data_IF_844121060571
#
_entry.id   IF_844121060571
#
_cell.length_a   1.000
_cell.length_b   1.000
_cell.length_c   1.000
_cell.angle_alpha   90.00
_cell.angle_beta   90.00
_cell.angle_gamma   90.00
#
_symmetry.space_group_name_H-M   'P 1'
#
loop_
_entity.id
_entity.type
_entity.pdbx_description
1 polymer ?
#
# COMPACT_ATOMS: atom_id res chain seq x y z
N UNK A 1 3.84 -22.24 11.98
CA UNK A 1 3.93 -21.12 10.74
C UNK A 1 2.75 -20.26 12.09
N UNK A 2 3.30 -18.65 12.50
CA UNK A 2 3.01 -17.60 13.13
C UNK A 2 1.41 -17.26 12.49
N UNK A 3 0.17 -17.84 12.78
CA UNK A 3 -0.77 -17.61 12.24
C UNK A 3 -1.56 -15.86 12.11
N UNK A 4 -0.82 -15.32 13.40
CA UNK A 4 -1.06 -14.17 13.36
C UNK A 4 -0.15 -13.12 12.19
N UNK A 5 1.17 -13.88 12.37
CA UNK A 5 1.80 -12.68 10.83
C UNK A 5 1.11 -12.97 9.29
N UNK A 6 0.75 -14.28 9.59
CA UNK A 6 0.40 -14.65 7.88
C UNK A 6 -1.11 -13.41 7.52
N UNK A 7 -2.08 -13.63 8.56
CA UNK A 7 -2.90 -12.76 8.76
C UNK A 7 -2.96 -11.64 8.66
N UNK A 8 -2.29 -11.23 9.72
CA UNK A 8 -1.63 -9.93 9.72
C UNK A 8 -1.15 -9.00 8.01
N UNK A 9 0.00 -9.61 7.55
CA UNK A 9 0.45 -9.15 6.64
C UNK A 9 -0.22 -9.36 5.23
N UNK A 10 -1.53 -10.63 5.31
CA UNK A 10 -2.40 -10.51 4.11
C UNK A 10 -3.39 -9.17 4.28
N UNK A 11 -3.98 -8.96 5.69
CA UNK A 11 -4.72 -7.95 5.63
C UNK A 11 -4.07 -6.28 5.37
N UNK A 12 -2.87 -6.49 5.93
CA UNK A 12 -1.68 -5.16 5.06
C UNK A 12 -1.61 -5.23 3.69
N UNK A 13 -1.00 -6.14 2.98
CA UNK A 13 -1.04 -6.51 1.58
C UNK A 13 -2.53 -6.00 1.18
N UNK A 14 -3.69 -6.73 1.06
CA UNK A 14 -4.89 -5.90 0.54
C UNK A 14 -4.96 -4.69 0.69
N UNK A 15 -4.92 -3.95 1.47
CA UNK A 15 -4.73 -2.31 1.30
C UNK A 15 -3.47 -1.80 0.63
N UNK A 16 -2.21 -2.17 0.57
CA UNK A 16 -1.20 -1.53 0.31
C UNK A 16 -1.28 -2.09 -1.01
N UNK A 17 -1.01 -3.43 -1.43
CA UNK A 17 -0.60 -3.84 -3.32
C UNK A 17 -1.61 -3.12 -3.98
N UNK A 18 -2.84 -2.60 -3.46
CA UNK A 18 -4.80 -2.66 -3.71
C UNK A 18 -3.48 -1.15 -4.01
N UNK A 19 -3.74 -0.13 -3.34
CA UNK A 19 -3.28 1.19 -3.38
C UNK A 19 -1.73 1.02 -4.68
N UNK A 20 -0.92 0.06 -4.47
CA UNK A 20 0.02 0.49 -5.43
C UNK A 20 -0.50 0.22 -6.65
N UNK A 21 -0.93 -0.82 -6.94
CA UNK A 21 -1.99 -0.80 -8.61
C UNK A 21 -2.57 0.41 -8.59
N UNK A 22 -3.27 0.95 -7.95
CA UNK A 22 -4.47 1.70 -8.21
C UNK A 22 -3.17 3.77 -8.70
N UNK A 23 -2.12 3.09 -7.78
CA UNK A 23 -1.47 4.67 -8.23
C UNK A 23 0.00 3.90 -9.35
N UNK A 24 -0.46 3.10 -9.95
CA UNK A 24 0.70 3.11 -10.73
C UNK A 24 2.40 2.74 -10.23
N UNK A 25 2.10 2.78 -8.66
CA UNK A 25 3.57 2.96 -7.84
C UNK A 25 4.82 1.43 -8.39
N UNK A 26 5.83 2.47 -8.45
CA UNK A 26 6.80 1.77 -9.04
C UNK A 26 7.77 0.62 -7.72
N UNK A 27 8.19 -0.12 -8.10
CA UNK A 27 8.73 -1.53 -7.20
C UNK A 27 10.09 -0.45 -7.27
N UNK A 28 10.88 -0.46 -8.01
CA UNK A 28 12.35 0.21 -8.22
C UNK A 28 12.26 1.06 -7.21
N UNK A 29 11.70 2.70 -7.24
CA UNK A 29 11.49 3.62 -6.72
C UNK A 29 10.28 3.71 -5.50
N UNK A 30 10.27 2.63 -4.82
CA UNK A 30 9.00 2.74 -3.75
C UNK A 30 9.68 3.18 -2.72
N UNK A 31 8.63 4.03 -2.32
CA UNK A 31 8.54 4.71 -0.89
C UNK A 31 7.11 5.08 -0.21
N UNK A 32 7.25 4.13 1.06
CA UNK A 32 6.30 4.06 1.67
C UNK A 32 5.14 5.59 2.28
N UNK A 33 5.86 6.93 2.11
CA UNK A 33 5.67 8.09 2.41
C UNK A 33 4.07 7.98 1.37
N UNK A 34 4.25 7.83 0.36
CA UNK A 34 3.13 8.27 -0.65
C UNK A 34 1.84 7.40 0.11
N UNK A 35 1.71 6.21 0.09
CA UNK A 35 0.66 5.16 1.08
C UNK A 35 0.60 5.94 2.38
N UNK A 36 1.36 6.77 2.74
CA UNK A 36 1.01 6.71 4.20
C UNK A 36 0.30 8.02 4.28
N UNK A 37 0.83 8.99 3.45
CA UNK A 37 0.26 9.99 3.36
C UNK A 37 -1.26 10.33 2.79
N UNK A 38 -1.23 9.10 1.32
CA UNK A 38 -2.91 9.02 0.94
C UNK A 38 -3.59 8.48 2.49
N UNK A 39 -3.45 7.13 3.54
CA UNK A 39 -4.15 7.33 4.58
C UNK A 39 -4.37 8.24 5.51
N UNK A 40 -3.44 9.29 5.52
CA UNK A 40 -3.61 10.24 5.91
C UNK A 40 -4.49 11.52 5.94
N UNK A 41 -4.81 11.93 4.31
CA UNK A 41 -5.67 12.48 4.36
C UNK A 41 -6.93 12.04 3.85
N UNK A 42 -7.17 10.73 3.59
CA UNK A 42 -8.21 9.85 3.30
C UNK A 42 -9.21 9.92 4.59
N UNK A 43 -8.89 10.00 5.62
CA UNK A 43 -9.33 9.67 6.81
C UNK A 43 -8.86 11.34 7.60
N UNK A 44 -8.45 11.86 7.33
CA UNK A 44 -8.18 13.27 7.70
C UNK A 44 -7.38 13.47 9.15
N UNK A 45 -6.24 12.74 9.66
CA UNK A 45 -5.67 11.93 10.48
C UNK A 45 -4.80 13.74 10.41
N UNK A 46 -4.19 14.28 11.50
CA UNK A 46 -3.82 15.04 12.20
C UNK A 46 -2.01 14.12 12.53
N UNK A 47 -1.21 14.40 11.97
CA UNK A 47 0.03 14.08 12.23
C UNK A 47 1.17 14.95 13.39
N UNK A 48 1.54 14.58 14.66
CA UNK A 48 2.03 15.42 15.25
C UNK A 48 3.39 15.47 15.83
N UNK A 49 4.40 16.21 15.75
CA UNK A 49 5.63 15.62 16.10
C UNK A 49 5.48 16.13 17.79
N UNK A 50 5.66 15.07 18.65
CA UNK A 50 6.37 15.37 20.42
C UNK A 50 7.35 15.09 20.80
N UNK A 51 7.13 16.24 21.90
CA UNK A 51 8.91 15.78 22.70
C UNK A 51 7.88 14.56 23.65
N UNK A 52 8.16 13.69 24.24
CA UNK A 52 7.81 12.87 25.39
C UNK A 52 8.98 12.84 26.33
N UNK A 53 8.70 13.51 27.68
CA UNK A 53 9.98 13.64 29.12
C UNK A 53 10.00 12.55 29.65
N UNK A 54 9.12 11.54 29.49
CA UNK A 54 9.12 10.54 30.29
C UNK A 54 10.14 9.27 29.16
N UNK A 55 10.64 9.53 28.00
CA UNK A 55 11.34 8.66 27.01
C UNK A 55 10.47 7.06 26.73
N UNK A 56 9.35 7.12 27.58
CA UNK A 56 8.92 5.62 27.65
C UNK A 56 7.86 5.52 26.08
N UNK A 57 7.44 6.79 25.46
CA UNK A 57 6.30 6.67 24.62
C UNK A 57 7.15 7.41 23.70
N UNK A 58 6.68 6.42 22.19
CA UNK A 58 7.43 6.29 20.98
C UNK A 58 6.61 6.95 20.22
N UNK A 59 5.56 6.75 20.69
CA UNK A 59 4.13 7.07 19.47
C UNK A 59 2.74 7.24 19.94
N UNK A 60 1.98 8.03 19.78
CA UNK A 60 0.67 7.91 20.40
C UNK A 60 -0.32 8.21 19.40
N UNK A 61 -1.86 7.51 19.46
CA UNK A 61 -2.70 7.18 18.60
C UNK A 61 -3.61 8.52 19.82
N UNK A 62 -4.23 9.45 19.35
CA UNK A 62 -5.65 9.10 19.81
C UNK A 62 -6.30 9.84 19.00
N UNK A 63 -8.10 8.88 19.26
CA UNK A 63 -9.39 8.98 18.77
C UNK A 63 -10.76 9.89 19.58
N UNK A 64 -10.63 10.60 19.22
CA UNK A 64 -11.98 11.27 19.73
C UNK A 64 -13.05 12.39 19.24
N UNK A 65 -14.11 12.97 19.46
CA UNK A 65 -15.36 13.76 19.09
C UNK A 65 -14.48 14.77 17.94
N UNK A 66 -13.17 14.78 18.47
CA UNK A 66 -12.78 16.52 17.30
C UNK A 66 -11.69 15.66 16.46
N UNK A 67 -11.51 14.36 16.14
CA UNK A 67 -10.88 13.83 15.68
C UNK A 67 -9.72 12.79 15.29
N UNK A 68 -8.76 12.37 14.79
CA UNK A 68 -8.04 11.47 14.30
C UNK A 68 -6.50 12.08 14.56
N UNK A 69 -5.81 11.69 15.88
CA UNK A 69 -4.25 12.15 15.84
C UNK A 69 -3.48 11.20 16.22
N UNK A 70 -1.98 11.07 15.14
CA UNK A 70 -1.04 10.09 15.88
C UNK A 70 0.43 11.46 16.00
N UNK A 71 0.86 11.03 17.04
CA UNK A 71 1.84 11.33 17.37
C UNK A 71 3.32 10.46 17.39
N UNK A 72 4.07 11.59 17.83
CA UNK A 72 5.57 10.80 17.22
C UNK A 72 6.62 11.61 18.00
N UNK A 73 7.57 10.56 18.79
CA UNK A 73 8.84 11.63 19.41
C UNK A 73 10.08 11.93 18.43
N UNK A 74 10.27 13.18 18.04
CA UNK A 74 10.84 14.01 17.35
C UNK A 74 12.23 13.65 17.10
N UNK A 75 12.39 13.90 17.96
CA UNK A 75 14.23 13.75 18.63
C UNK A 75 14.89 12.05 18.32
N UNK A 76 14.16 11.19 18.13
CA UNK A 76 14.24 9.55 17.72
C UNK A 76 14.86 9.92 15.86
N UNK A 77 15.84 8.78 15.39
CA UNK A 77 16.23 8.80 14.17
C UNK A 77 15.20 8.79 13.38
N UNK A 78 15.03 8.88 11.93
CA UNK A 78 14.35 9.30 10.87
C UNK A 78 13.46 7.98 10.58
N UNK A 79 14.50 6.77 10.49
CA UNK A 79 13.81 5.70 10.57
C UNK A 79 13.14 4.90 11.24
N UNK A 80 13.26 5.55 12.94
CA UNK A 80 12.18 4.73 13.71
C UNK A 80 11.29 5.72 13.97
N UNK A 81 11.41 7.18 13.13
CA UNK A 81 9.95 7.77 13.06
C UNK A 81 8.96 7.08 12.43
N UNK A 82 9.52 6.93 10.99
CA UNK A 82 9.12 5.86 10.16
C UNK A 82 7.94 5.03 10.47
N UNK A 83 8.64 3.96 11.06
CA UNK A 83 8.33 3.09 12.01
C UNK A 83 7.38 3.03 12.73
N UNK A 84 7.39 3.86 13.79
CA UNK A 84 6.39 4.40 14.51
C UNK A 84 5.32 5.07 14.02
N UNK A 85 5.47 5.95 12.82
CA UNK A 85 4.33 6.78 12.19
C UNK A 85 2.97 5.47 11.48
N UNK A 86 3.96 4.19 10.66
CA UNK A 86 3.58 3.50 10.25
C UNK A 86 2.87 2.12 10.98
N UNK A 87 2.99 1.91 12.79
CA UNK A 87 2.85 1.43 13.28
C UNK A 87 1.70 2.20 13.71
N UNK A 88 1.66 3.16 14.02
CA UNK A 88 0.31 3.78 14.91
C UNK A 88 -0.98 3.79 13.22
N UNK A 89 -0.58 4.30 12.36
CA UNK A 89 -1.38 3.82 11.37
C UNK A 89 -1.93 2.45 11.43
N UNK A 90 -1.34 1.08 11.50
CA UNK A 90 -1.26 -0.24 11.69
C UNK A 90 -2.36 -0.11 12.51
N UNK A 91 -2.15 0.47 13.96
CA UNK A 91 -3.34 0.51 15.45
C UNK A 91 -4.62 1.01 14.39
N UNK A 92 -4.77 2.22 13.30
CA UNK A 92 -5.90 2.19 13.09
C UNK A 92 -6.43 1.47 12.08
N UNK A 93 -5.76 1.12 10.90
CA UNK A 93 -6.12 0.49 9.67
C UNK A 93 -6.55 -0.76 10.18
N UNK A 94 -6.06 -1.88 11.20
CA UNK A 94 -6.63 -3.09 11.28
C UNK A 94 -7.98 -2.88 12.72
N UNK A 95 -8.17 -1.75 12.61
CA UNK A 95 -9.08 -1.29 13.34
C UNK A 95 -9.31 -2.09 15.03
N UNK A 96 -8.02 -1.72 15.67
CA UNK A 96 -7.57 -2.23 17.30
C UNK A 96 -8.44 -1.33 17.91
N UNK A 97 -9.22 -1.84 18.82
CA UNK A 97 -10.19 -1.62 20.23
C UNK A 97 -9.72 -0.48 20.83
N UNK A 98 -9.83 1.06 21.08
CA UNK A 98 -9.60 1.69 22.11
C UNK A 98 -9.44 3.16 21.29
N UNK A 99 -9.57 4.21 22.33
CA UNK A 99 -9.19 5.56 21.75
C UNK A 99 -7.51 6.11 21.64
N UNK A 100 -7.31 5.71 22.54
CA UNK A 100 -5.72 5.85 22.93
C UNK A 100 -4.56 4.73 23.03
N UNK A 101 -4.01 4.59 21.75
CA UNK A 101 -2.79 3.64 21.99
C UNK A 101 -1.52 4.80 22.15
N UNK A 102 -0.26 3.97 23.29
CA UNK A 102 0.82 4.16 23.55
C UNK A 102 1.74 3.27 23.31
N UNK A 103 2.77 3.28 22.67
CA UNK A 103 3.53 2.75 21.86
C UNK A 103 4.82 2.95 23.15
N UNK A 104 4.55 1.92 23.94
CA UNK A 104 5.66 1.60 25.15
C UNK A 104 6.67 0.65 24.71
N UNK A 105 8.28 0.98 25.40
CA UNK A 105 9.18 -0.62 25.35
C UNK A 105 8.51 -0.74 26.40
N UNK A 106 7.38 -1.09 27.53
CA UNK A 106 7.04 -1.95 28.70
C UNK A 106 6.06 -2.86 28.02
N UNK A 107 5.33 -2.93 26.72
CA UNK A 107 4.27 -3.40 26.13
C UNK A 107 4.40 -3.85 24.92
N UNK A 108 5.42 -4.65 24.89
CA UNK A 108 5.76 -4.94 23.18
C UNK A 108 4.96 -6.48 23.27
N UNK A 109 4.61 -7.04 24.34
CA UNK A 109 4.02 -8.50 23.96
C UNK A 109 2.38 -8.52 23.71
N UNK A 110 1.89 -7.33 23.93
CA UNK A 110 0.46 -7.40 23.20
C UNK A 110 0.15 -7.68 22.29
N UNK A 111 -0.81 -8.21 21.77
CA UNK A 111 -1.06 -8.99 20.73
C UNK A 111 -1.45 -7.66 19.42
N UNK A 112 -2.05 -6.52 19.82
CA UNK A 112 -2.45 -5.56 18.90
C UNK A 112 -1.12 -5.17 18.84
N UNK A 113 0.08 -4.60 19.90
CA UNK A 113 1.06 -4.18 19.08
C UNK A 113 2.35 -4.93 18.37
N UNK A 114 2.22 -6.40 18.40
CA UNK A 114 2.86 -6.86 17.62
C UNK A 114 1.86 -7.35 16.34
N UNK A 115 0.34 -6.74 16.44
CA UNK A 115 0.01 -6.63 14.79
C UNK A 115 0.37 -5.70 13.97
N UNK A 116 0.48 -4.54 15.13
CA UNK A 116 0.50 -2.80 14.41
C UNK A 116 2.18 -3.05 13.85
N UNK A 117 3.23 -3.35 14.63
CA UNK A 117 4.72 -4.20 14.34
C UNK A 117 4.52 -4.49 12.70
N UNK A 118 3.54 -5.31 12.78
CA UNK A 118 3.64 -6.92 11.82
C UNK A 118 3.53 -5.72 10.43
N UNK A 119 2.16 -5.03 10.49
CA UNK A 119 1.62 -3.88 9.75
C UNK A 119 2.79 -3.22 9.16
N UNK A 120 3.36 -2.34 10.31
CA UNK A 120 4.37 -1.19 10.06
C UNK A 120 5.74 -1.99 8.82
N UNK A 121 5.72 -3.15 9.11
CA UNK A 121 7.18 -3.88 8.93
C UNK A 121 6.62 -4.36 7.07
N UNK A 122 5.58 -4.70 6.49
CA UNK A 122 5.27 -5.27 5.89
C UNK A 122 4.87 -3.67 4.96
N UNK A 123 4.50 -2.85 5.43
CA UNK A 123 4.29 -1.07 4.82
C UNK A 123 5.84 -1.01 4.23
N UNK A 124 6.90 -0.71 5.40
CA UNK A 124 7.91 -0.28 4.88
C UNK A 124 8.58 -1.23 4.21
N UNK A 125 8.68 -2.44 4.04
CA UNK A 125 9.24 -3.22 3.12
C UNK A 125 8.61 -4.23 2.65
N UNK A 126 7.60 -4.18 1.22
CA UNK A 126 6.97 -5.12 0.79
C UNK A 126 7.34 -6.14 0.54
N UNK A 127 6.58 -7.71 0.28
CA UNK A 127 7.41 -8.64 -0.10
C UNK A 127 8.25 -8.80 -1.65
N UNK A 128 6.70 -7.76 -2.39
CA UNK A 128 7.46 -7.69 -3.63
C UNK A 128 8.51 -6.64 -4.08
N UNK A 129 8.88 -5.68 -3.30
CA UNK A 129 9.73 -4.38 -3.37
C UNK A 129 11.17 -5.09 -2.61
N UNK A 130 11.00 -6.21 -1.58
CA UNK A 130 12.17 -6.99 -0.96
C UNK A 130 12.49 -7.55 -2.43
N UNK A 131 11.43 -8.24 -2.60
CA UNK A 131 12.24 -9.27 -4.27
C UNK A 131 12.72 -8.47 -4.99
N UNK A 132 12.18 -7.53 -5.61
CA UNK A 132 12.83 -6.18 -7.00
C UNK A 132 13.88 -5.88 -6.33
N UNK A 133 13.97 -5.75 -4.93
CA UNK A 133 15.41 -4.96 -4.42
C UNK A 133 16.45 -6.21 -3.92
N UNK A 134 16.25 -7.12 -3.65
CA UNK A 134 16.81 -8.01 -3.08
C UNK A 134 17.48 -9.12 -4.16
N UNK A 135 16.44 -9.61 -4.54
CA UNK A 135 16.87 -10.65 -5.86
C UNK A 135 16.93 -10.16 -7.34
N UNK A 136 16.14 -9.34 -8.11
CA UNK A 136 16.39 -8.85 -9.30
C UNK A 136 17.54 -7.61 -9.04
N UNK A 137 17.82 -6.64 -8.30
CA UNK A 137 18.81 -5.67 -8.20
C UNK A 137 20.15 -6.12 -7.58
N UNK A 138 19.70 -6.88 -6.92
CA UNK A 138 21.04 -7.89 -6.32
C UNK A 138 21.43 -6.69 -4.98
N UNK A 139 20.64 -5.90 -4.63
CA UNK A 139 21.26 -5.02 -3.61
C UNK A 139 21.66 -5.80 -2.28
N UNK A 140 22.76 -5.02 -1.25
CA UNK A 140 23.35 -5.50 -0.52
C UNK A 140 22.07 -4.76 0.67
N UNK A 141 22.46 -5.51 1.86
CA UNK A 141 21.68 -5.65 2.69
C UNK A 141 21.52 -3.68 3.10
N UNK A 142 22.80 -3.05 3.24
CA UNK A 142 23.19 -1.86 3.69
C UNK A 142 22.24 -1.12 2.46
N UNK A 143 22.23 -1.34 0.99
CA UNK A 143 21.69 -0.43 0.35
C UNK A 143 20.13 -0.76 0.59
N UNK A 144 19.37 -1.44 0.62
CA UNK A 144 17.73 -2.22 1.39
C UNK A 144 17.53 -1.07 2.15
N UNK A 145 18.43 -1.08 3.06
CA UNK A 145 17.76 -0.82 4.23
C UNK A 145 17.91 0.90 4.18
N UNK A 146 18.88 1.65 3.33
CA UNK A 146 18.95 2.84 3.23
C UNK A 146 17.80 3.28 2.37
N UNK A 147 17.57 2.90 1.02
CA UNK A 147 16.28 3.04 0.37
C UNK A 147 15.34 2.80 0.63
N UNK A 148 14.91 1.82 1.66
CA UNK A 148 13.55 1.89 2.69
C UNK A 148 13.23 2.30 3.47
N UNK A 149 14.37 3.29 3.93
CA UNK A 149 14.63 4.17 5.33
C UNK A 149 14.15 3.67 6.35
N UNK A 150 14.89 2.07 6.41
CA UNK A 150 14.41 1.40 7.73
C UNK A 150 15.56 1.08 8.62
N UNK A 151 15.50 0.69 9.96
CA UNK A 151 16.41 0.43 11.00
C UNK A 151 17.68 -1.31 10.47
N UNK A 152 18.39 -1.24 10.56
CA UNK A 152 19.66 -2.62 10.34
C UNK A 152 18.16 -3.90 11.09
N UNK A 153 18.11 -3.40 12.46
CA UNK A 153 16.73 -4.11 13.27
C UNK A 153 15.37 -4.92 12.74
N UNK A 154 14.68 -3.77 11.97
CA UNK A 154 13.40 -3.99 11.36
C UNK A 154 13.76 -4.60 10.29
N UNK A 155 14.21 -4.15 9.20
CA UNK A 155 14.90 -5.32 7.81
C UNK A 155 15.06 -6.81 8.38
N UNK A 156 16.18 -6.82 9.45
CA UNK A 156 16.41 -8.12 10.22
C UNK A 156 15.12 -9.15 10.19
N UNK A 157 14.67 -8.62 11.34
CA UNK A 157 13.20 -9.46 11.66
C UNK A 157 12.33 -9.51 10.59
N UNK A 158 12.29 -8.57 9.49
CA UNK A 158 11.34 -8.48 8.45
C UNK A 158 11.45 -9.76 7.62
N UNK A 159 12.98 -9.63 7.24
CA UNK A 159 13.31 -10.56 6.34
C UNK A 159 13.35 -12.17 7.07
N UNK A 160 13.25 -12.38 8.30
CA UNK A 160 12.96 -13.44 9.45
C UNK A 160 11.36 -13.89 9.33
N UNK A 161 10.87 -13.23 9.52
CA UNK A 161 9.27 -13.03 9.68
C UNK A 161 8.81 -13.74 7.95
N UNK A 162 9.13 -13.34 7.39
CA UNK A 162 8.91 -13.30 5.72
C UNK A 162 9.16 -14.43 5.24
N UNK A 163 10.89 -14.76 5.81
CA UNK A 163 11.33 -15.90 5.00
C UNK A 163 10.38 -17.35 5.77
N UNK A 164 9.92 -17.27 6.59
CA UNK A 164 9.60 -18.24 7.68
C UNK A 164 8.29 -18.57 7.03
N UNK A 165 7.28 -18.14 6.39
CA UNK A 165 6.34 -18.16 5.70
C UNK A 165 6.72 -18.96 4.71
N UNK A 166 7.82 -19.14 3.81
CA UNK A 166 7.55 -20.16 2.83
C UNK A 166 8.40 -21.13 3.32
N UNK A 167 9.07 -20.95 4.21
CA UNK A 167 10.32 -22.33 4.50
C UNK A 167 9.94 -22.19 6.28
N UNK A 168 9.16 -23.45 6.33
CA UNK A 168 8.78 -23.69 7.60
C UNK A 168 9.68 -24.70 8.20
N UNK A 169 10.00 -24.62 9.71
CA UNK A 169 11.12 -25.20 10.16
C UNK A 169 12.74 -24.97 9.69
N UNK A 170 12.72 -23.97 8.96
CA UNK A 170 14.34 -23.59 8.61
C UNK A 170 14.77 -22.56 9.48
N UNK A 171 14.74 -22.51 10.51
CA UNK A 171 14.31 -21.49 11.18
C UNK A 171 16.35 -20.93 11.23
N UNK A 172 17.41 -22.06 11.57
CA UNK A 172 18.28 -21.66 11.46
C UNK A 172 19.44 -21.34 9.96
N UNK A 173 18.32 -21.88 8.91
CA UNK A 173 19.43 -22.24 7.57
C UNK A 173 18.92 -20.25 7.31
N UNK A 174 17.43 -20.15 7.96
CA UNK A 174 17.22 -18.47 7.09
C UNK A 174 17.88 -17.62 8.15
N UNK A 175 18.40 -17.63 9.35
CA UNK A 175 18.82 -16.59 10.76
C UNK A 175 20.01 -16.13 9.62
N UNK A 176 20.86 -17.39 9.51
CA UNK A 176 22.16 -17.67 8.40
C UNK A 176 22.57 -17.06 7.36
N UNK A 177 21.10 -17.18 6.63
CA UNK A 177 21.08 -16.49 5.17
C UNK A 177 21.39 -14.82 5.20
N UNK A 178 20.53 -14.45 6.41
CA UNK A 178 20.06 -12.86 6.77
C UNK A 178 21.51 -12.57 7.29
N UNK A 179 22.23 -13.25 8.30
CA UNK A 179 23.05 -13.11 8.88
C UNK A 179 24.47 -12.64 7.98
N UNK A 180 24.92 -13.38 7.37
CA UNK A 180 25.25 -14.03 5.84
C UNK A 180 25.18 -12.47 5.17
N UNK A 181 23.95 -11.98 4.95
CA UNK A 181 23.68 -10.89 3.84
C UNK A 181 24.05 -9.37 4.39
N UNK A 182 23.87 -9.75 5.48
CA UNK A 182 24.53 -8.66 6.63
C UNK A 182 25.73 -8.16 6.68
N UNK A 183 26.41 -8.98 6.55
CA UNK A 183 28.09 -9.19 6.61
C UNK A 183 28.15 -8.93 4.45
N UNK A 184 27.57 -9.13 3.57
CA UNK A 184 27.59 -8.49 2.46
C UNK A 184 27.64 -9.69 1.60
N UNK A 185 27.38 -11.08 2.35
CA UNK A 185 27.59 -12.03 1.48
C UNK A 185 25.86 -12.40 1.39
N UNK A 186 25.55 -12.32 -0.17
CA UNK A 186 24.49 -12.56 -1.07
C UNK A 186 23.89 -13.73 -1.01
N UNK A 187 24.48 -15.22 -1.91
CA UNK A 187 24.28 -16.23 -1.96
C UNK A 187 22.89 -16.80 -1.23
N UNK A 188 23.29 -17.07 0.16
CA UNK A 188 22.36 -17.48 0.55
C UNK A 188 21.04 -16.99 0.24
N UNK A 189 20.86 -15.55 0.71
CA UNK A 189 19.74 -14.93 0.73
C UNK A 189 19.10 -14.95 -0.96
N UNK A 190 19.41 -14.76 -1.91
CA UNK A 190 19.10 -14.90 -3.25
C UNK A 190 19.21 -16.20 -3.73
N UNK A 191 19.26 -17.34 -2.90
CA UNK A 191 19.08 -18.37 -3.42
C UNK A 191 17.53 -18.74 -2.67
N UNK A 192 17.24 -18.13 -1.66
CA UNK A 192 16.07 -18.05 -0.81
C UNK A 192 15.20 -17.39 -1.66
N UNK A 193 15.35 -16.28 -2.53
CA UNK A 193 14.65 -15.80 -2.99
C UNK A 193 14.09 -16.12 -4.34
N UNK A 194 15.19 -16.77 -4.61
CA UNK A 194 14.87 -17.21 -6.17
C UNK A 194 13.54 -19.15 -5.69
N UNK A 195 13.75 -18.87 -4.76
CA UNK A 195 12.92 -20.51 -4.78
C UNK A 195 11.61 -20.11 -4.95
N UNK A 196 11.16 -18.86 -4.34
CA UNK A 196 9.81 -18.34 -3.69
C UNK A 196 8.97 -16.98 -4.51
N UNK A 197 10.73 -16.56 -5.74
CA UNK A 197 9.98 -15.91 -6.73
C UNK A 197 8.84 -15.71 -7.43
N UNK A 198 7.88 -16.47 -7.52
CA UNK A 198 6.97 -16.99 -8.40
C UNK A 198 6.07 -16.41 -7.79
N UNK A 199 5.98 -17.41 -6.59
CA UNK A 199 4.89 -17.27 -5.95
C UNK A 199 4.61 -15.74 -5.51
N UNK A 200 5.15 -15.03 -4.66
CA UNK A 200 5.12 -13.37 -4.75
C UNK A 200 4.73 -12.87 -5.86
N UNK A 201 5.23 -12.97 -7.13
CA UNK A 201 4.71 -12.31 -8.33
C UNK A 201 3.78 -12.49 -8.69
N UNK A 202 3.06 -13.91 -8.33
CA UNK A 202 2.04 -14.32 -8.57
C UNK A 202 0.92 -13.61 -7.26
N UNK A 203 1.54 -13.68 -6.26
CA UNK A 203 0.38 -13.09 -5.20
C UNK A 203 0.34 -11.46 -5.51
N UNK A 204 1.00 -10.75 -5.50
CA UNK A 204 0.95 -9.30 -6.29
C UNK A 204 0.37 -9.25 -7.73
N UNK A 205 -0.07 -9.87 -8.87
CA UNK A 205 -0.68 -10.24 -9.99
C UNK A 205 -1.88 -10.33 -9.56
N UNK A 206 -2.69 -10.83 -7.97
CA UNK A 206 -4.14 -11.39 -8.22
C UNK A 206 -4.69 -9.69 -8.09
N UNK A 207 -3.91 -8.45 -7.77
CA UNK A 207 -4.44 -6.87 -7.68
C UNK A 207 -4.60 -6.56 -9.00
N UNK A 208 -5.52 -5.95 -8.92
CA UNK A 208 -5.65 -5.32 -10.07
C UNK A 208 -6.00 -3.69 -9.85
N UNK A 209 -6.03 -2.97 -10.66
CA UNK A 209 -6.47 -1.64 -10.53
C UNK A 209 -7.66 -1.56 -10.62
N UNK A 210 -8.55 -0.99 -9.80
CA UNK A 210 -9.77 -0.64 -9.70
C UNK A 210 -10.29 -0.18 -10.95
N UNK A 211 -11.61 -0.11 -10.99
CA UNK A 211 -12.38 0.18 -12.25
C UNK A 211 -12.14 2.00 -12.44
N UNK A 212 -12.24 2.47 -11.34
CA UNK A 212 -11.99 3.83 -11.25
C UNK A 212 -10.57 4.49 -11.82
N UNK A 213 -9.53 3.61 -11.60
CA UNK A 213 -8.59 3.95 -11.77
C UNK A 213 -7.91 3.65 -12.99
N UNK A 214 -8.78 2.41 -13.62
CA UNK A 214 -8.19 1.89 -15.06
C UNK A 214 -9.25 2.85 -15.78
N UNK A 215 -10.11 3.90 -15.55
CA UNK A 215 -10.89 4.79 -16.58
C UNK A 215 -10.57 6.16 -16.39
N UNK A 216 -10.21 6.33 -14.64
CA UNK A 216 -8.92 7.48 -14.90
C UNK A 216 -7.56 7.86 -15.98
N UNK A 217 -6.38 6.42 -16.32
CA UNK A 217 -5.78 6.33 -16.55
C UNK A 217 -5.64 6.36 -18.13
N UNK A 218 -7.49 6.04 -18.60
CA UNK A 218 -7.56 5.90 -20.09
C UNK A 218 -8.13 7.49 -20.11
N UNK A 219 -9.19 7.75 -19.53
CA UNK A 219 -9.27 9.12 -19.81
C UNK A 219 -7.95 10.28 -19.63
N UNK A 220 -7.36 9.99 -18.72
CA UNK A 220 -5.96 11.26 -18.53
C UNK A 220 -5.00 11.14 -19.76
N UNK A 221 -4.98 9.92 -20.40
CA UNK A 221 -4.50 9.70 -21.51
C UNK A 221 -5.25 9.91 -23.06
N UNK A 222 -6.32 9.74 -23.07
CA UNK A 222 -7.13 9.82 -24.79
C UNK A 222 -8.38 11.18 -24.36
N UNK A 223 -8.18 11.36 -22.48
CA UNK A 223 -9.70 12.31 -22.53
C UNK A 223 -11.09 11.49 -22.70
N UNK A 224 -11.51 10.21 -22.86
CA UNK A 224 -12.38 9.57 -22.97
C UNK A 224 -13.10 8.31 -22.68
N UNK A 225 -13.15 7.90 -22.08
CA UNK A 225 -13.46 5.86 -22.27
C UNK A 225 -15.09 5.65 -22.19
N UNK A 226 -15.25 4.64 -22.40
CA UNK A 226 -16.63 3.95 -22.73
C UNK A 226 -17.01 2.56 -22.17
N UNK A 227 -18.25 2.04 -21.91
CA UNK A 227 -18.29 0.67 -21.39
C UNK A 227 -17.99 -0.11 -22.56
N UNK A 228 -17.56 0.25 -23.63
CA UNK A 228 -17.04 -1.06 -24.87
C UNK A 228 -16.01 -1.39 -23.93
N UNK A 229 -15.15 -0.23 -23.59
CA UNK A 229 -13.82 -0.45 -22.96
C UNK A 229 -14.17 -1.17 -21.41
N UNK A 230 -14.67 -0.89 -20.76
CA UNK A 230 -15.47 -0.78 -19.14
C UNK A 230 -16.77 -1.32 -19.16
N UNK A 231 -16.80 -2.44 -19.37
CA UNK A 231 -18.50 -2.62 -19.12
C UNK A 231 -19.67 -2.14 -17.77
N UNK A 232 -18.32 -2.28 -16.63
CA UNK A 232 -19.15 -1.56 -15.37
C UNK A 232 -19.70 -0.20 -15.43
N UNK A 233 -19.21 0.66 -16.56
CA UNK A 233 -19.35 1.87 -16.66
C UNK A 233 -21.23 2.07 -16.86
N UNK A 234 -22.28 0.63 -17.25
CA UNK A 234 -22.90 0.94 -17.47
C UNK A 234 -23.50 0.65 -15.95
N UNK A 235 -23.10 0.10 -14.72
CA UNK A 235 -23.61 0.22 -13.65
C UNK A 235 -23.71 1.88 -12.99
N UNK A 236 -24.69 2.35 -12.49
CA UNK A 236 -24.73 3.78 -12.69
C UNK A 236 -24.13 4.18 -10.84
N UNK A 237 -23.98 2.55 -10.22
CA UNK A 237 -23.70 3.47 -9.07
C UNK A 237 -22.19 3.43 -8.89
N UNK A 238 -21.16 3.16 -10.17
CA UNK A 238 -19.63 3.63 -10.22
C UNK A 238 -19.49 4.81 -10.39
N UNK A 239 -20.79 5.56 -10.55
CA UNK A 239 -20.68 6.89 -11.37
C UNK A 239 -20.42 7.67 -10.36
N UNK A 240 -20.56 7.72 -8.86
CA UNK A 240 -20.93 8.37 -8.00
C UNK A 240 -19.08 8.48 -7.56
N UNK A 241 -18.40 7.29 -7.38
CA UNK A 241 -17.40 7.23 -6.85
C UNK A 241 -15.90 7.60 -8.21
N UNK A 242 -16.65 7.85 -9.70
CA UNK A 242 -15.94 8.48 -10.63
C UNK A 242 -16.17 10.32 -10.15
N UNK A 243 -17.01 10.92 -9.89
CA UNK A 243 -17.43 12.19 -10.15
C UNK A 243 -16.32 12.47 -8.68
N UNK A 244 -16.81 11.54 -7.62
CA UNK A 244 -16.15 12.12 -5.68
C UNK A 244 -14.55 11.91 -6.30
N UNK A 245 -14.05 11.58 -6.73
CA UNK A 245 -12.27 11.22 -7.27
C UNK A 245 -11.63 12.19 -8.53
N UNK A 246 -12.20 12.49 -9.27
CA UNK A 246 -12.25 13.88 -10.15
C UNK A 246 -13.03 14.78 -10.70
N UNK A 247 -13.41 16.04 -9.99
CA UNK A 247 -14.67 17.36 -10.08
C UNK A 247 -14.35 17.54 -11.81
N UNK A 248 -13.18 17.24 -12.72
CA UNK A 248 -13.02 17.50 -13.83
C UNK A 248 -13.49 16.50 -14.67
N UNK A 249 -14.37 15.15 -14.40
CA UNK A 249 -14.88 14.01 -15.29
C UNK A 249 -15.99 13.93 -15.10
N UNK A 250 -17.21 14.04 -15.90
CA UNK A 250 -18.44 13.86 -16.48
C UNK A 250 -18.78 12.41 -16.95
N UNK A 251 -19.56 12.12 -16.55
CA UNK A 251 -20.25 10.15 -16.84
C UNK A 251 -21.83 10.71 -17.28
N UNK A 252 -21.97 10.05 -18.75
CA UNK A 252 -23.58 10.01 -19.13
C UNK A 252 -23.77 8.87 -19.60
N UNK A 253 -25.11 8.66 -20.18
CA UNK A 253 -25.40 7.37 -21.00
C UNK A 253 -26.26 7.51 -22.08
N UNK A 254 -25.82 7.34 -23.08
CA UNK A 254 -26.82 7.40 -24.64
C UNK A 254 -27.34 5.66 -24.64
N UNK A 255 -28.74 6.32 -24.94
CA UNK A 255 -29.59 4.87 -25.26
C UNK A 255 -29.96 5.12 -26.70
N UNK A 256 -29.80 4.45 -27.92
CA UNK A 256 -30.59 4.23 -28.84
C UNK A 256 -30.89 2.77 -29.72
N UNK A 257 -32.20 2.84 -29.89
CA UNK A 257 -32.85 1.40 -29.90
C UNK A 257 -32.49 0.36 -29.90
N UNK A 258 -32.17 -0.22 -28.57
CA UNK A 258 -32.17 -1.29 -27.82
C UNK A 258 -30.85 -1.55 -27.15
N UNK A 259 -29.57 -0.47 -27.69
CA UNK A 259 -28.26 -0.16 -27.18
C UNK A 259 -28.21 0.93 -26.28
N UNK A 260 -26.99 0.13 -25.68
CA UNK A 260 -26.98 1.48 -24.30
C UNK A 260 -25.39 1.34 -24.64
N UNK A 261 -24.57 2.98 -24.31
CA UNK A 261 -23.11 3.13 -24.03
C UNK A 261 -23.33 4.10 -23.22
N UNK A 262 -22.10 3.71 -22.08
CA UNK A 262 -21.92 4.38 -20.75
C UNK A 262 -20.63 5.06 -21.40
N UNK A 263 -20.09 6.46 -20.95
CA UNK A 263 -18.80 6.90 -21.00
C UNK A 263 -18.57 7.85 -19.70
N UNK A 264 -17.28 8.18 -19.92
CA UNK A 264 -16.50 9.03 -19.27
C UNK A 264 -15.71 10.24 -19.92
N UNK A 265 -15.95 11.30 -20.04
CA UNK A 265 -14.78 12.08 -20.76
C UNK A 265 -14.03 13.39 -19.46
N UNK A 266 -13.17 14.05 -20.16
CA UNK A 266 -12.22 15.30 -19.38
C UNK A 266 -12.75 16.27 -19.47
N UNK A 267 -13.71 17.41 -18.86
CA UNK A 267 -14.88 18.47 -19.69
C UNK A 267 -13.78 19.32 -20.27
N UNK A 268 -12.71 19.15 -19.57
CA UNK A 268 -11.31 20.14 -20.21
C UNK A 268 -10.41 19.77 -21.41
N UNK A 269 -11.32 18.67 -21.77
CA UNK A 269 -9.86 17.82 -23.29
C UNK A 269 -11.25 17.73 -24.31
N UNK A 270 -12.46 17.56 -23.94
CA UNK A 270 -13.86 17.83 -24.73
C UNK A 270 -14.82 18.36 -24.10
N UNK A 271 -16.14 19.05 -24.85
CA UNK A 271 -16.92 19.45 -24.78
C UNK A 271 -17.76 18.73 -24.48
N UNK A 272 -18.63 18.78 -24.01
CA UNK A 272 -20.66 17.92 -24.16
C UNK A 272 -20.73 17.97 -25.06
N UNK A 273 -20.95 18.39 -26.35
CA UNK A 273 -21.56 18.29 -27.52
C UNK A 273 -20.35 17.37 -27.94
N UNK A 274 -18.82 17.52 -28.14
CA UNK A 274 -18.01 16.85 -28.57
C UNK A 274 -18.29 15.06 -28.04
N UNK A 275 -18.13 15.32 -26.80
CA UNK A 275 -18.07 13.65 -25.83
C UNK A 275 -19.32 13.22 -26.56
N UNK A 276 -20.66 13.86 -26.47
CA UNK A 276 -21.45 13.11 -26.54
C UNK A 276 -21.68 12.59 -28.20
N UNK A 277 -21.67 13.41 -29.26
CA UNK A 277 -21.27 12.71 -30.87
C UNK A 277 -20.36 11.55 -30.62
N UNK A 278 -19.34 11.94 -30.18
CA UNK A 278 -18.16 10.52 -29.82
C UNK A 278 -18.71 9.19 -29.42
N UNK A 279 -19.50 9.24 -28.29
CA UNK A 279 -20.30 8.01 -27.92
C UNK A 279 -21.50 7.81 -28.97
N UNK A 280 -22.23 8.40 -29.31
CA UNK A 280 -23.14 8.23 -30.55
C UNK A 280 -22.25 7.61 -31.74
N UNK A 281 -21.51 8.13 -32.17
CA UNK A 281 -20.73 7.25 -33.26
C UNK A 281 -20.30 5.66 -32.77
N UNK A 282 -19.63 5.77 -31.20
CA UNK A 282 -19.47 4.34 -31.13
C UNK A 282 -20.34 3.13 -30.60
N UNK A 283 -21.68 4.12 -30.18
CA UNK A 283 -23.32 3.64 -30.25
C UNK A 283 -23.43 2.54 -31.66
N UNK A 284 -23.34 3.41 -32.72
CA UNK A 284 -23.57 3.18 -34.50
C UNK A 284 -23.22 1.70 -34.75
N UNK A 285 -21.61 1.76 -34.36
CA UNK A 285 -20.61 0.53 -34.65
C UNK A 285 -20.73 -0.56 -33.56
N UNK A 286 -21.55 -0.43 -32.75
CA UNK A 286 -22.13 -2.05 -32.00
C UNK A 286 -23.06 -1.96 -32.78
#
# INVERSE_FOLDING_TARGET
>A
MDELYTRVSNATKQELYQYMKDNDISLLNYNFTYFFQNCIHKHRIQVISHHFSNHKIEGLTVIDELGISFSYEKDNPKVKQNFTLCHELGHYILKHDGNYFAESIDNQENLLEREANIFSAVVLMPDIVLLSKIYYSCETFHQVQNILEVSKQALFFRLLDFLREYYPGKDSEIKQAVETYIEGKNSSILRLFHDIREQIIEEFHQFQPSLINQIKKSVSTVGFATSQEYPDLLNQDNWKAIKDNNSNLKTWLIYNKGKSIAYVWDKQKFSDKDARKKAELQLLLM
#
